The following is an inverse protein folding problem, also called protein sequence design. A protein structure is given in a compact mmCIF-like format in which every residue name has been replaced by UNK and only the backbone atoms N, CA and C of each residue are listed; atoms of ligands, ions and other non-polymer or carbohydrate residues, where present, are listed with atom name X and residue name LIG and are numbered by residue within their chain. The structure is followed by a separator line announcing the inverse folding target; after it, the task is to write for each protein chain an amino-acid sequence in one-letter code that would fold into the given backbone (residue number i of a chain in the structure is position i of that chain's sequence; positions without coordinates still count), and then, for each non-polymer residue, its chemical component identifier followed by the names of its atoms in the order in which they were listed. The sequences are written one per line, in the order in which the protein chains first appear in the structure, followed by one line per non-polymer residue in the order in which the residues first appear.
data_IF_256314521689
#
_entry.id   IF_256314521689
#
_cell.length_a   1.000
_cell.length_b   1.000
_cell.length_c   1.000
_cell.angle_alpha   90.00
_cell.angle_beta   90.00
_cell.angle_gamma   90.00
#
_symmetry.space_group_name_H-M   'P 1'
#
loop_
_entity.id
_entity.type
_entity.pdbx_description
1 polymer ?
#
# COMPACT_ATOMS: atom_id res chain seq x y z
N UNK A 1 -8.70 -9.77 2.72
CA UNK A 1 -7.31 -9.45 3.37
C UNK A 1 -6.42 -10.68 3.20
N UNK A 2 -6.41 -11.75 3.03
CA UNK A 2 -5.30 -12.56 3.25
C UNK A 2 -4.46 -12.65 1.54
N UNK A 3 -5.18 -12.52 0.89
CA UNK A 3 -4.81 -12.00 -0.49
C UNK A 3 -3.69 -11.19 -0.61
N UNK A 4 -4.05 -10.04 0.09
CA UNK A 4 -2.86 -8.96 -0.10
C UNK A 4 -1.74 -9.15 0.95
N UNK A 5 -2.09 -9.98 1.93
CA UNK A 5 -0.49 -10.19 2.88
C UNK A 5 0.20 -11.42 2.43
N UNK A 6 -0.59 -12.49 1.99
CA UNK A 6 0.06 -13.32 0.95
C UNK A 6 1.00 -12.87 0.00
N UNK A 7 0.23 -12.22 -1.12
CA UNK A 7 1.11 -11.61 -2.25
C UNK A 7 2.09 -10.87 -1.59
N UNK A 8 2.50 -10.24 -0.69
CA UNK A 8 3.70 -9.40 -0.36
C UNK A 8 4.57 -10.44 0.07
N UNK A 9 3.86 -11.57 1.13
CA UNK A 9 5.38 -12.38 1.72
C UNK A 9 5.80 -12.70 0.42
N UNK A 10 5.31 -13.57 -0.72
CA UNK A 10 5.49 -13.93 -1.72
C UNK A 10 6.80 -13.21 -2.62
N UNK A 11 6.04 -11.87 -2.63
CA UNK A 11 7.14 -10.69 -3.86
C UNK A 11 8.20 -10.66 -2.78
N UNK A 12 7.80 -10.51 -1.56
CA UNK A 12 8.88 -9.88 -0.85
C UNK A 12 10.58 -10.51 -0.37
N UNK A 13 9.74 -12.56 -0.86
CA UNK A 13 10.74 -13.65 -0.77
C UNK A 13 11.73 -13.11 -2.48
N UNK A 14 10.97 -13.10 -3.51
CA UNK A 14 11.38 -13.41 -4.67
C UNK A 14 12.20 -12.14 -5.67
N UNK A 15 11.90 -11.22 -4.85
CA UNK A 15 12.39 -9.87 -5.42
C UNK A 15 12.46 -8.92 -4.55
N UNK A 16 12.62 -9.11 -3.33
CA UNK A 16 12.99 -8.35 -1.99
C UNK A 16 14.73 -8.35 -2.31
N UNK A 17 15.44 -9.08 -2.15
CA UNK A 17 17.47 -9.38 -2.58
C UNK A 17 17.13 -8.47 -4.20
N UNK A 18 16.60 -8.33 -4.23
CA UNK A 18 16.85 -7.48 -6.47
C UNK A 18 16.58 -5.56 -5.87
N UNK A 19 15.31 -5.43 -5.35
CA UNK A 19 15.01 -4.18 -5.10
C UNK A 19 14.35 -3.60 -3.86
N UNK A 20 14.31 -4.57 -2.68
CA UNK A 20 13.45 -4.38 -1.39
C UNK A 20 12.17 -4.14 -1.35
N UNK A 21 11.51 -4.87 -2.41
CA UNK A 21 10.12 -4.75 -3.04
C UNK A 21 9.56 -4.19 -2.24
N UNK A 22 9.47 -2.80 -2.38
CA UNK A 22 8.48 -1.43 -2.08
C UNK A 22 7.33 -1.91 -2.14
N UNK A 23 6.85 -2.09 -3.37
CA UNK A 23 5.73 -2.01 -4.00
C UNK A 23 4.84 -0.62 -3.55
N UNK A 24 5.28 -0.15 -2.71
CA UNK A 24 4.11 0.75 -2.17
C UNK A 24 4.94 2.57 -2.06
N UNK A 25 4.42 3.49 -2.37
CA UNK A 25 5.08 4.42 -2.29
C UNK A 25 5.28 5.37 -0.98
N UNK A 26 4.53 4.74 0.29
CA UNK A 26 4.29 5.31 1.11
C UNK A 26 5.55 4.39 2.00
N UNK A 27 5.49 3.42 1.66
CA UNK A 27 7.05 2.84 1.88
C UNK A 27 8.11 3.34 1.43
N UNK A 28 8.33 3.67 0.43
CA UNK A 28 9.80 4.34 0.02
C UNK A 28 9.63 5.38 0.70
N UNK A 29 8.87 6.26 0.17
CA UNK A 29 8.77 7.12 1.32
C UNK A 29 9.55 7.61 2.59
N UNK A 30 8.64 6.48 3.48
CA UNK A 30 9.80 6.14 4.97
C UNK A 30 11.03 5.57 4.33
N UNK A 31 11.55 5.12 3.57
CA UNK A 31 12.61 4.14 3.31
C UNK A 31 13.77 5.67 3.09
N UNK A 32 13.25 6.35 2.72
CA UNK A 32 14.06 7.84 1.79
C UNK A 32 14.21 8.68 2.83
N UNK A 33 12.66 8.74 3.95
CA UNK A 33 13.20 9.99 4.77
C UNK A 33 13.99 9.15 6.06
N UNK A 34 13.86 7.39 5.84
CA UNK A 34 14.97 6.98 6.88
C UNK A 34 16.08 7.14 6.90
N UNK A 35 16.58 7.78 5.42
CA UNK A 35 17.97 7.92 5.37
C UNK A 35 18.71 6.61 4.45
N UNK A 36 18.11 5.43 4.00
CA UNK A 36 18.52 4.65 3.64
C UNK A 36 18.41 4.40 2.23
N UNK A 37 18.23 5.50 1.50
CA UNK A 37 17.68 5.39 0.05
C UNK A 37 17.87 7.19 -0.06
N UNK A 38 18.30 7.55 -1.62
CA UNK A 38 18.49 8.59 -2.16
C UNK A 38 17.30 9.04 -2.57
N UNK A 39 17.10 10.34 -2.85
CA UNK A 39 15.92 10.85 -2.98
C UNK A 39 15.62 10.66 -4.74
N UNK A 40 16.40 10.87 -5.35
CA UNK A 40 16.83 10.05 -7.17
C UNK A 40 16.07 8.95 -6.99
N UNK A 41 16.27 7.80 -6.20
CA UNK A 41 15.84 6.50 -6.19
C UNK A 41 14.81 6.40 -5.97
N UNK A 42 14.38 7.07 -4.72
CA UNK A 42 12.82 6.56 -4.35
C UNK A 42 12.00 7.42 -5.37
N UNK A 43 12.47 8.58 -6.14
CA UNK A 43 11.42 8.88 -6.84
C UNK A 43 11.56 8.32 -8.17
N UNK A 44 12.10 7.01 -8.99
CA UNK A 44 12.66 6.05 -9.59
C UNK A 44 11.46 4.74 -9.57
N UNK A 45 11.49 4.84 -7.85
CA UNK A 45 11.03 3.55 -7.37
C UNK A 45 9.27 4.10 -7.33
N UNK A 46 8.72 5.00 -6.69
CA UNK A 46 7.68 5.65 -7.01
C UNK A 46 6.59 5.45 -8.79
N UNK A 47 7.58 6.12 -9.64
CA UNK A 47 7.14 6.12 -10.45
C UNK A 47 6.85 4.73 -11.20
N UNK A 48 8.04 4.03 -10.94
CA UNK A 48 7.75 2.43 -11.31
C UNK A 48 6.70 1.60 -10.56
N UNK A 49 6.18 1.95 -9.43
CA UNK A 49 5.21 1.34 -8.39
C UNK A 49 4.02 1.95 -9.56
N UNK A 50 3.64 3.00 -9.60
CA UNK A 50 2.54 3.84 -10.17
C UNK A 50 2.75 3.36 -12.10
N UNK A 51 3.55 2.92 -12.61
CA UNK A 51 3.05 2.60 -13.77
C UNK A 51 2.83 0.69 -13.64
N UNK A 52 3.45 0.27 -12.52
CA UNK A 52 3.29 -1.36 -12.61
C UNK A 52 1.74 -2.05 -12.04
N UNK A 53 1.23 -0.38 -10.79
CA UNK A 53 -0.04 -0.31 -10.91
C UNK A 53 -1.18 -0.07 -11.84
N UNK A 54 -0.98 0.67 -12.37
CA UNK A 54 -1.59 1.09 -13.68
C UNK A 54 -2.04 -0.56 -14.65
N UNK A 55 -0.66 -0.99 -14.84
CA UNK A 55 -0.49 -2.63 -15.85
C UNK A 55 -1.61 -3.47 -14.76
N UNK A 56 -0.89 -3.22 -13.66
CA UNK A 56 -2.07 -4.40 -13.17
C UNK A 56 -3.21 -4.15 -12.87
N UNK A 57 -4.33 -2.84 -12.67
CA UNK A 57 -5.05 -2.83 -12.53
C UNK A 57 -6.00 -2.83 -14.08
N UNK A 58 -5.20 -2.74 -15.54
CA UNK A 58 -6.01 -2.83 -16.86
C UNK A 58 -5.98 -4.77 -16.77
N UNK A 59 -5.16 -5.09 -16.57
CA UNK A 59 -5.61 -6.80 -16.07
C UNK A 59 -6.39 -6.81 -15.65
N UNK A 60 -6.89 -6.35 -14.07
CA UNK A 60 -7.71 -6.56 -13.78
C UNK A 60 -9.18 -6.03 -14.13
N UNK A 61 -9.14 -5.29 -14.74
CA UNK A 61 -9.93 -4.60 -15.40
C UNK A 61 -10.56 -5.35 -16.91
N UNK A 62 -9.29 -5.54 -17.73
CA UNK A 62 -9.82 -6.65 -18.43
C UNK A 62 -10.54 -7.69 -18.15
N UNK A 63 -10.31 -8.44 -16.83
CA UNK A 63 -10.93 -9.59 -16.50
C UNK A 63 -11.58 -9.63 -15.96
N UNK A 64 -12.58 -8.49 -15.56
CA UNK A 64 -13.24 -8.08 -14.87
C UNK A 64 -14.50 -8.24 -16.25
N UNK A 65 -14.48 -7.18 -17.24
CA UNK A 65 -15.35 -7.04 -18.50
C UNK A 65 -15.22 -7.90 -19.51
N UNK A 66 -14.21 -9.01 -19.35
CA UNK A 66 -14.46 -9.52 -20.52
C UNK A 66 -14.63 -11.53 -20.28
N UNK A 67 -16.07 -11.34 -19.14
CA UNK A 67 -16.71 -12.49 -18.96
C UNK A 67 -18.07 -12.17 -17.80
N UNK A 68 -18.45 -12.97 -17.58
CA UNK A 68 -20.59 -13.16 -17.26
C UNK A 68 -20.13 -13.15 -15.91
N UNK A 69 -18.80 -12.88 -15.21
CA UNK A 69 -18.57 -13.58 -13.65
C UNK A 69 -19.13 -12.28 -12.69
N UNK A 70 -20.15 -12.84 -12.31
CA UNK A 70 -20.62 -12.20 -10.91
C UNK A 70 -19.56 -11.33 -9.97
N UNK A 71 -19.02 -10.31 -10.52
CA UNK A 71 -18.11 -9.94 -9.23
C UNK A 71 -18.34 -8.55 -8.65
N UNK A 72 -17.92 -8.95 -7.10
CA UNK A 72 -19.29 -8.04 -5.95
C UNK A 72 -18.73 -6.35 -6.34
N UNK A 73 -19.40 -5.64 -5.50
CA UNK A 73 -19.16 -3.88 -5.86
C UNK A 73 -18.09 -3.71 -5.90
N UNK A 74 -17.12 -4.05 -5.24
CA UNK A 74 -15.46 -3.87 -5.76
C UNK A 74 -14.08 -4.82 -6.48
N UNK A 75 -15.18 -5.29 -7.77
CA UNK A 75 -14.59 -5.58 -8.88
C UNK A 75 -13.24 -5.51 -9.35
N UNK A 76 -12.67 -3.86 -9.37
CA UNK A 76 -11.73 -3.06 -9.78
C UNK A 76 -10.94 -3.43 -8.35
N UNK A 77 -11.42 -3.33 -7.31
CA UNK A 77 -10.31 -3.51 -6.04
C UNK A 77 -9.86 -1.47 -5.82
N UNK A 78 -11.19 -0.92 -6.12
CA UNK A 78 -11.22 0.46 -5.87
C UNK A 78 -11.68 1.10 -4.63
N UNK A 79 -10.90 2.47 -3.63
CA UNK A 79 -10.83 2.28 -2.11
C UNK A 79 -12.15 3.24 -2.26
N UNK A 80 -12.78 3.37 -1.50
CA UNK A 80 -13.79 4.49 -1.10
C UNK A 80 -13.94 4.46 0.18
N UNK A 81 -14.31 5.55 1.00
CA UNK A 81 -15.41 5.43 2.06
C UNK A 81 -16.64 5.92 1.76
N UNK A 82 -17.75 5.65 2.99
CA UNK A 82 -18.80 5.74 3.15
C UNK A 82 -19.54 7.37 3.31
N UNK A 83 -20.52 8.20 2.48
CA UNK A 83 -20.37 9.81 2.99
C UNK A 83 -20.67 9.98 4.48
N UNK A 84 -19.93 11.17 4.85
CA UNK A 84 -19.79 11.67 6.51
C UNK A 84 -18.53 10.64 7.11
N UNK A 85 -17.91 9.30 6.35
CA UNK A 85 -17.42 9.00 7.05
C UNK A 85 -15.47 9.60 6.45
N UNK A 86 -15.76 10.92 6.51
CA UNK A 86 -13.54 11.25 5.85
C UNK A 86 -13.23 11.14 6.98
N UNK A 87 -13.49 11.82 8.37
CA UNK A 87 -12.49 11.79 9.30
C UNK A 87 -11.93 10.27 9.46
N UNK A 88 -13.14 9.34 9.70
CA UNK A 88 -12.28 7.65 10.22
C UNK A 88 -12.21 7.03 9.65
N UNK A 89 -11.40 7.68 7.37
CA UNK A 89 -11.23 6.93 7.05
C UNK A 89 -9.19 7.91 6.87
N UNK A 90 -9.82 8.87 7.34
CA UNK A 90 -8.29 9.93 7.26
C UNK A 90 -7.31 9.05 8.48
N UNK A 91 -8.33 8.61 9.57
CA UNK A 91 -7.60 8.52 10.72
C UNK A 91 -7.17 7.11 10.43
N UNK A 92 -8.10 5.95 9.74
CA UNK A 92 -7.87 4.85 9.43
C UNK A 92 -6.57 4.78 8.85
N UNK A 93 -6.39 5.16 6.97
CA UNK A 93 -5.34 5.15 6.55
C UNK A 93 -3.95 5.98 6.85
N UNK A 94 -4.08 6.74 7.70
CA UNK A 94 -2.76 7.32 8.41
C UNK A 94 -2.40 6.40 9.43
N UNK A 95 -2.85 5.82 10.64
CA UNK A 95 -2.71 5.49 11.58
C UNK A 95 -2.04 3.71 11.20
N UNK A 96 -2.67 3.27 10.26
CA UNK A 96 -2.22 1.52 9.49
C UNK A 96 -1.60 1.47 8.98
N UNK A 97 -1.28 3.16 7.98
CA UNK A 97 -0.17 2.86 7.18
C UNK A 97 1.31 3.47 8.11
N UNK A 98 1.10 4.43 9.33
CA UNK A 98 2.03 4.72 9.71
C UNK A 98 2.61 2.74 10.51
N UNK A 99 1.30 2.07 10.98
CA UNK A 99 1.94 0.91 11.68
C UNK A 99 2.88 -0.37 10.59
N UNK A 100 2.12 -0.11 9.51
CA UNK A 100 2.69 -0.74 8.39
C UNK A 100 4.27 -0.50 8.04
N UNK A 101 4.53 0.68 8.14
CA UNK A 101 5.66 1.54 7.64
C UNK A 101 6.65 1.34 8.31
N UNK A 102 6.12 1.33 9.58
CA UNK A 102 6.78 1.15 11.24
C UNK A 102 7.29 -0.08 11.28
N UNK A 103 6.77 -0.83 10.65
CA UNK A 103 6.78 -2.67 10.77
C UNK A 103 7.96 -3.05 9.81
N UNK A 104 7.96 -2.52 8.31
CA UNK A 104 8.74 -2.58 7.53
C UNK A 104 10.03 -1.87 7.98
N UNK A 105 10.22 -0.18 8.91
CA UNK A 105 11.75 -0.02 8.92
C UNK A 105 11.81 -0.30 10.11
N UNK A 106 11.42 -1.15 11.10
CA UNK A 106 12.13 -1.92 12.03
C UNK A 106 12.11 -3.47 11.08
N UNK A 107 11.78 -4.20 10.68
CA UNK A 107 12.03 -5.26 10.32
C UNK A 107 12.84 -5.92 9.29
N UNK A 108 13.13 -4.40 8.82
CA UNK A 108 14.22 -4.33 7.30
C UNK A 108 15.74 -3.87 8.01
N UNK A 109 15.41 -3.54 9.16
CA UNK A 109 17.06 -2.83 10.05
C UNK A 109 18.16 -3.81 9.69
N UNK A 110 19.48 -3.33 9.10
CA UNK A 110 20.66 -4.20 8.91
C UNK A 110 20.71 -4.57 10.21
N UNK A 111 21.13 -3.87 11.44
CA UNK A 111 21.37 -4.46 12.71
C UNK A 111 20.77 -5.26 13.40
N UNK A 112 19.52 -5.02 13.81
CA UNK A 112 18.14 -5.36 14.67
C UNK A 112 17.13 -5.84 14.03
N UNK A 113 17.19 -5.88 13.10
CA UNK A 113 15.81 -6.35 11.84
C UNK A 113 15.75 -8.05 12.19
N UNK A 114 14.39 -8.22 11.16
CA UNK A 114 13.99 -9.88 11.95
C UNK A 114 14.68 -10.75 10.49
N UNK A 115 15.81 -10.22 10.24
CA UNK A 115 16.20 -10.96 8.80
C UNK A 115 15.50 -11.82 7.81
N UNK A 116 16.00 -13.16 7.95
CA UNK A 116 14.77 -13.39 6.74
C UNK A 116 13.52 -13.62 6.96
N UNK A 117 12.71 -12.85 8.26
CA UNK A 117 11.20 -13.28 8.80
C UNK A 117 10.64 -11.66 8.19
N UNK A 118 11.60 -10.68 7.72
CA UNK A 118 11.00 -9.48 7.79
C UNK A 118 10.02 -9.85 6.46
N UNK A 119 10.07 -10.57 5.14
CA UNK A 119 8.94 -10.16 4.61
C UNK A 119 7.62 -11.20 5.01
N UNK A 120 7.75 -11.93 6.21
CA UNK A 120 6.77 -13.12 6.85
C UNK A 120 6.17 -11.32 7.56
N UNK A 121 6.60 -10.83 8.31
CA UNK A 121 6.30 -10.24 9.54
C UNK A 121 5.61 -8.76 9.11
N UNK A 122 5.70 -8.37 7.45
CA UNK A 122 5.45 -7.55 6.81
C UNK A 122 3.80 -8.11 6.17
N UNK A 123 4.23 -9.15 5.16
CA UNK A 123 2.90 -9.43 5.01
C UNK A 123 1.86 -10.28 5.95
N UNK A 124 2.14 -10.44 7.00
CA UNK A 124 0.83 -10.84 8.22
C UNK A 124 0.48 -9.42 8.74
N UNK A 125 1.16 -8.37 9.10
CA UNK A 125 0.67 -7.14 9.09
C UNK A 125 0.09 -6.93 8.34
N UNK A 126 0.06 -6.85 6.83
CA UNK A 126 -0.93 -6.14 6.00
C UNK A 126 -2.22 -7.18 6.20
N UNK A 127 -2.34 -8.02 6.66
CA UNK A 127 -2.93 -9.28 6.56
C UNK A 127 -4.43 -8.76 7.72
N UNK A 128 -3.36 -8.01 8.45
CA UNK A 128 -3.91 -7.68 9.72
C UNK A 128 -4.64 -6.44 10.10
N UNK A 129 -4.04 -5.14 8.99
CA UNK A 129 -4.16 -4.37 8.40
C UNK A 129 -6.16 -3.99 7.18
N UNK A 130 -5.85 -5.33 6.73
CA UNK A 130 -6.75 -5.36 5.63
C UNK A 130 -7.80 -6.42 6.61
N UNK A 131 -7.78 -7.04 7.67
CA UNK A 131 -9.26 -7.43 8.01
C UNK A 131 -9.44 -6.56 9.25
N UNK A 132 -8.94 -5.63 9.33
CA UNK A 132 -9.48 -4.27 10.45
C UNK A 132 -10.22 -3.00 9.48
N UNK A 133 -9.37 -2.88 8.71
CA UNK A 133 -9.97 -1.52 7.53
C UNK A 133 -10.66 -1.68 6.26
N UNK A 134 -10.57 -3.11 5.81
CA UNK A 134 -11.75 -3.38 4.61
C UNK A 134 -12.96 -2.71 4.44
N UNK A 135 -13.44 -3.29 5.88
CA UNK A 135 -14.86 -2.82 5.96
C UNK A 135 -14.83 -0.96 6.27
N UNK A 136 -14.00 -0.74 6.46
CA UNK A 136 -13.94 0.73 6.27
C UNK A 136 -13.78 1.85 5.27
N UNK A 137 -12.67 1.38 4.31
CA UNK A 137 -11.93 2.16 3.03
C UNK A 137 -11.73 1.22 2.26
N UNK A 138 -11.84 -0.27 2.49
CA UNK A 138 -11.49 -0.95 1.12
C UNK A 138 -9.76 -1.30 1.46
N UNK A 139 -9.32 -0.74 2.55
CA UNK A 139 -7.86 -0.55 2.71
C UNK A 139 -7.11 -0.04 1.99
N UNK A 140 -6.15 1.11 1.76
CA UNK A 140 -5.36 1.57 0.65
C UNK A 140 -3.80 1.39 1.48
N UNK A 141 -3.79 1.91 2.50
CA UNK A 141 -2.10 1.81 2.98
C UNK A 141 -0.85 1.88 1.98
N UNK A 142 -1.46 2.15 0.61
CA UNK A 142 -0.55 2.20 -0.49
C UNK A 142 -0.95 3.56 -1.55
N UNK A 143 -0.40 4.84 -2.15
CA UNK A 143 -1.16 5.48 -2.69
C UNK A 143 -1.16 4.91 -4.25
N UNK A 144 0.10 4.41 -4.65
CA UNK A 144 -0.22 3.17 -5.94
C UNK A 144 -1.52 2.20 -6.39
N UNK A 145 -1.53 1.92 -4.92
CA UNK A 145 -2.70 0.19 -5.25
C UNK A 145 -4.17 1.54 -5.49
N UNK A 146 -4.25 2.72 -4.68
CA UNK A 146 -5.51 3.31 -4.37
C UNK A 146 -5.64 3.77 -5.97
N UNK A 147 -4.30 4.23 -6.72
CA UNK A 147 -4.64 5.83 -7.71
C UNK A 147 -4.64 4.88 -9.20
N UNK A 148 -4.45 3.52 -9.07
CA UNK A 148 -4.56 3.16 -10.35
C UNK A 148 -5.58 2.48 -10.82
N UNK A 149 -6.42 1.64 -9.32
CA UNK A 149 -7.78 0.79 -9.68
C UNK A 149 -8.83 2.24 -9.35
N UNK A 150 -8.67 3.47 -9.19
CA UNK A 150 -9.55 4.92 -9.32
C UNK A 150 -9.76 5.24 -10.42
N UNK A 151 -8.84 5.41 -11.50
CA UNK A 151 -8.48 5.71 -12.26
C UNK A 151 -9.83 4.28 -13.66
N UNK A 152 -9.68 3.33 -13.21
CA UNK A 152 -10.42 2.33 -14.21
C UNK A 152 -12.05 2.89 -13.92
N UNK A 153 -12.14 2.40 -12.10
CA UNK A 153 -13.48 2.48 -11.92
C UNK A 153 -14.29 4.02 -12.44
N UNK A 154 -13.37 5.47 -12.11
CA UNK A 154 -13.85 6.93 -11.78
C UNK A 154 -15.08 6.88 -10.91
N UNK A 155 -15.69 7.77 -10.68
CA UNK A 155 -16.86 8.40 -10.07
C UNK A 155 -16.12 8.54 -8.54
N UNK A 156 -16.83 8.45 -7.18
CA UNK A 156 -16.43 8.20 -5.94
C UNK A 156 -15.34 8.08 -5.76
N UNK A 157 -14.73 6.87 -6.48
CA UNK A 157 -13.20 6.17 -6.10
C UNK A 157 -12.46 7.59 -7.03
N UNK A 158 -12.22 7.69 -7.72
CA UNK A 158 -11.68 9.27 -8.31
C UNK A 158 -11.66 10.21 -7.53
N UNK A 159 -12.97 10.88 -6.42
CA UNK A 159 -13.30 11.77 -6.02
C UNK A 159 -12.77 11.96 -4.62
N UNK A 160 -12.86 10.61 -4.19
CA UNK A 160 -11.91 10.53 -2.62
C UNK A 160 -10.66 10.18 -3.14
N UNK A 161 -9.73 9.83 -3.88
CA UNK A 161 -8.84 8.89 -4.34
C UNK A 161 -7.43 9.94 -3.13
N UNK A 162 -7.82 11.33 -3.41
CA UNK A 162 -6.71 12.38 -2.30
C UNK A 162 -7.09 11.92 -1.05
N UNK A 163 -7.65 11.46 -0.40
CA UNK A 163 -7.88 11.13 0.98
C UNK A 163 -6.78 9.70 0.94
N UNK A 164 -6.72 8.57 0.50
CA UNK A 164 -5.79 7.54 -0.26
C UNK A 164 -4.16 7.78 -0.58
N UNK A 165 -3.99 9.13 -1.03
CA UNK A 165 -2.72 9.45 -1.23
C UNK A 165 -2.27 9.90 0.10
N UNK A 166 -3.23 11.20 0.24
CA UNK A 166 -2.13 12.31 1.66
C UNK A 166 -1.89 11.34 2.74
N UNK A 167 -3.03 10.58 3.17
CA UNK A 167 -3.53 9.90 5.00
C UNK A 167 -1.98 8.44 4.93
N UNK A 168 -1.63 8.06 3.74
CA UNK A 168 -0.77 6.90 3.89
C UNK A 168 0.37 7.88 3.38
N UNK A 169 0.77 8.36 2.91
CA UNK A 169 1.98 9.53 3.15
C UNK A 169 2.33 9.71 4.08
N UNK A 170 1.32 10.54 4.82
CA UNK A 170 1.39 10.97 6.11
C UNK A 170 2.09 9.81 7.05
N UNK A 171 1.11 9.21 7.11
CA UNK A 171 1.05 7.47 7.83
C UNK A 171 3.36 7.02 7.77
N UNK A 172 3.34 7.22 6.41
CA UNK A 172 4.63 6.96 6.19
C UNK A 172 5.75 7.68 6.92
N UNK A 173 5.74 8.96 6.82
CA UNK A 173 6.63 9.99 7.41
C UNK A 173 6.57 10.18 8.62
N UNK A 174 5.51 9.78 9.40
CA UNK A 174 5.26 9.46 10.94
C UNK A 174 6.39 8.24 11.43
N UNK A 175 6.06 7.71 10.17
CA UNK A 175 7.27 6.13 10.98
C UNK A 175 8.28 5.99 10.66
N UNK A 176 8.89 6.76 9.61
CA UNK A 176 10.48 7.70 9.39
C UNK A 176 10.67 8.44 10.08
N UNK A 177 9.79 9.46 11.32
CA UNK A 177 10.60 10.09 12.23
C UNK A 177 10.38 9.05 13.72
N UNK A 178 9.61 7.80 13.48
CA UNK A 178 9.50 7.55 14.75
C UNK A 178 11.04 6.19 14.98
N UNK A 179 11.43 6.03 13.37
CA UNK A 179 12.59 5.69 14.15
C UNK A 179 13.90 5.93 13.72
N UNK A 180 13.53 7.07 13.25
CA UNK A 180 15.04 8.24 13.55
C UNK A 180 15.62 8.40 14.93
N UNK A 181 16.49 7.88 14.89
CA UNK A 181 17.72 7.81 16.31
C UNK A 181 17.99 8.90 15.93
#
# INVERSE_FOLDING_TARGET
AFAFGLSVIATAHAIGPISGCHINPAITLGVWLSGRMKGREACGYMLAQVIGALVGSAIIWAVVNSGSVALGATATGANSYAEGNLVPALIAETVFTFIFVFVVLRTTDTENGAGQFAGLAIGLTLVLIHIVCIPLTGTSVNPARSLAPALFEGGTALAQLWVFIAAPLLGGVLAALAVKR
#
